data_IF_508668111154
#
_entry.id   IF_508668111154
#
_cell.length_a   1.000
_cell.length_b   1.000
_cell.length_c   1.000
_cell.angle_alpha   90.00
_cell.angle_beta   90.00
_cell.angle_gamma   90.00
#
_symmetry.space_group_name_H-M   'P 1'
#
loop_
_entity.id
_entity.type
_entity.pdbx_description
1 polymer ?
#
# COMPACT_ATOMS: atom_id res chain seq x y z
N UNK A 1 11.85 7.02 23.29
CA UNK A 1 11.77 8.39 22.50
C UNK A 1 12.99 9.08 23.03
N UNK A 2 13.11 8.92 21.56
CA UNK A 2 14.81 9.57 21.04
C UNK A 2 14.14 10.81 20.13
N UNK A 3 14.46 11.68 20.01
CA UNK A 3 13.83 12.92 19.38
C UNK A 3 12.66 13.84 19.40
N UNK A 4 11.89 13.36 20.00
CA UNK A 4 10.20 14.04 20.15
C UNK A 4 9.38 13.45 18.85
N UNK A 5 9.85 12.31 18.44
CA UNK A 5 8.86 11.54 17.49
C UNK A 5 8.25 10.53 18.53
N UNK A 6 7.15 10.34 17.62
CA UNK A 6 5.65 10.12 18.40
C UNK A 6 5.70 8.65 18.49
N UNK A 7 5.63 7.84 19.02
CA UNK A 7 5.96 6.23 19.06
C UNK A 7 4.50 5.51 18.83
N UNK A 8 4.36 5.11 17.32
CA UNK A 8 3.65 4.72 16.96
C UNK A 8 4.03 3.79 15.67
N UNK A 9 3.07 3.15 15.07
CA UNK A 9 3.78 2.10 14.35
C UNK A 9 4.17 2.36 12.91
N UNK A 10 3.75 3.19 12.34
CA UNK A 10 4.14 4.07 11.13
C UNK A 10 5.93 4.78 11.34
N UNK A 11 5.86 5.31 12.59
CA UNK A 11 7.17 5.85 13.16
C UNK A 11 8.21 5.38 13.13
N UNK A 12 7.74 4.31 13.57
CA UNK A 12 8.55 3.12 14.03
C UNK A 12 9.46 2.47 13.16
N UNK A 13 8.77 2.38 12.07
CA UNK A 13 9.08 1.40 10.77
C UNK A 13 9.70 2.49 9.94
N UNK A 14 9.39 3.98 9.39
CA UNK A 14 10.15 5.21 9.08
C UNK A 14 11.55 5.24 10.20
N UNK A 15 11.78 4.90 11.24
CA UNK A 15 12.77 5.08 11.66
C UNK A 15 13.82 3.99 11.81
N UNK A 16 13.09 2.70 11.60
CA UNK A 16 13.95 1.74 11.28
C UNK A 16 14.43 1.61 10.11
N UNK A 17 13.83 1.66 9.01
CA UNK A 17 14.24 2.45 7.71
C UNK A 17 15.14 3.15 7.49
N UNK A 18 15.16 4.39 8.54
CA UNK A 18 16.24 5.68 8.22
C UNK A 18 17.54 4.93 8.36
N UNK A 19 17.59 4.25 9.49
CA UNK A 19 18.80 3.60 10.68
C UNK A 19 19.70 2.73 9.37
N UNK A 20 18.30 1.52 8.62
CA UNK A 20 19.34 0.91 7.19
C UNK A 20 20.17 1.43 6.50
N UNK A 21 19.14 2.37 6.39
CA UNK A 21 19.95 3.62 4.61
C UNK A 21 20.59 5.03 5.09
N UNK A 22 21.08 4.79 6.49
CA UNK A 22 22.29 5.24 7.01
C UNK A 22 21.59 6.75 6.65
N UNK A 23 20.67 7.30 7.11
CA UNK A 23 19.48 8.72 7.34
C UNK A 23 19.63 9.51 5.94
N UNK A 24 19.35 8.52 4.33
CA UNK A 24 19.83 8.98 3.39
C UNK A 24 18.09 8.51 2.51
N UNK A 25 17.84 9.11 1.64
CA UNK A 25 16.67 8.97 0.54
C UNK A 25 17.27 7.59 -0.03
N UNK A 26 16.73 6.80 -0.41
CA UNK A 26 17.18 5.39 -1.24
C UNK A 26 17.05 5.50 -2.39
N UNK A 27 16.31 6.84 -3.36
CA UNK A 27 16.76 6.96 -4.68
C UNK A 27 17.35 8.08 -5.03
N UNK A 28 17.74 9.47 -3.98
CA UNK A 28 17.83 10.20 -4.73
C UNK A 28 19.16 10.55 -3.70
N UNK A 29 19.70 9.60 -2.84
CA UNK A 29 20.96 9.79 -1.92
C UNK A 29 20.93 11.16 -1.09
N UNK A 30 20.22 11.68 -0.84
CA UNK A 30 19.59 13.08 0.03
C UNK A 30 19.89 12.76 1.65
N UNK A 31 20.40 13.59 2.24
CA UNK A 31 19.95 13.41 3.42
C UNK A 31 18.68 13.36 3.83
N UNK A 32 17.91 12.57 4.97
CA UNK A 32 16.51 13.04 5.66
C UNK A 32 16.95 13.26 6.74
N UNK A 33 16.70 14.56 7.11
CA UNK A 33 16.45 15.32 8.85
C UNK A 33 14.98 14.51 9.39
N UNK A 34 16.20 13.20 10.69
CA UNK A 34 14.93 12.53 11.51
C UNK A 34 14.35 13.55 12.58
N UNK A 35 14.30 14.38 12.59
CA UNK A 35 13.36 15.29 13.08
C UNK A 35 12.23 15.57 12.46
N UNK A 36 12.16 15.44 10.91
CA UNK A 36 11.06 15.70 10.61
C UNK A 36 10.22 14.41 9.94
N UNK A 37 10.62 13.54 10.45
CA UNK A 37 10.05 12.05 9.68
C UNK A 37 8.91 11.79 9.49
N UNK A 38 8.10 12.36 10.69
CA UNK A 38 6.84 12.52 10.76
C UNK A 38 6.00 13.46 10.52
N UNK A 39 6.82 14.40 9.77
CA UNK A 39 6.14 15.60 8.85
C UNK A 39 5.26 15.10 7.64
N UNK A 40 4.04 15.23 7.54
CA UNK A 40 3.13 14.83 6.52
C UNK A 40 4.33 15.35 5.16
N UNK A 41 4.21 14.91 4.05
CA UNK A 41 5.04 14.86 2.81
C UNK A 41 6.37 15.17 2.22
N UNK A 42 7.10 15.23 3.54
CA UNK A 42 8.28 15.14 4.01
C UNK A 42 8.65 13.91 3.39
N UNK A 43 8.59 12.64 3.82
CA UNK A 43 9.14 11.85 3.21
C UNK A 43 8.19 10.06 3.64
N UNK A 44 8.44 9.25 2.57
CA UNK A 44 7.24 8.24 2.47
C UNK A 44 8.30 6.77 3.12
N UNK A 45 7.06 5.90 3.40
CA UNK A 45 7.55 4.51 2.96
C UNK A 45 7.18 3.81 1.22
N UNK A 46 8.21 4.03 0.93
CA UNK A 46 7.64 3.14 -0.53
C UNK A 46 7.86 1.86 -0.67
N UNK A 47 6.87 1.00 -1.52
CA UNK A 47 7.14 -0.08 -2.29
C UNK A 47 8.21 -0.10 -3.14
N UNK A 48 9.38 -0.94 -3.34
CA UNK A 48 10.69 -1.25 -3.92
C UNK A 48 9.89 -1.51 -5.36
N UNK A 49 9.22 -2.52 -5.64
CA UNK A 49 8.39 -3.18 -6.63
C UNK A 49 7.00 -2.77 -5.90
N UNK A 50 6.27 -1.59 -6.65
CA UNK A 50 4.64 -1.44 -6.48
C UNK A 50 4.02 -2.22 -5.44
N UNK A 51 3.46 -2.22 -5.02
CA UNK A 51 2.65 -3.02 -4.42
C UNK A 51 1.17 -3.94 -5.25
N UNK A 52 1.14 -2.60 -6.26
CA UNK A 52 0.04 -2.72 -7.37
C UNK A 52 0.51 -4.21 -8.41
N UNK A 53 1.47 -3.75 -8.47
CA UNK A 53 2.37 -5.21 -9.47
C UNK A 53 2.70 -6.43 -8.40
N UNK A 54 3.52 -6.55 -7.41
CA UNK A 54 3.54 -7.33 -6.45
C UNK A 54 2.87 -8.13 -5.38
N UNK A 55 1.99 -7.15 -4.91
CA UNK A 55 0.98 -7.23 -4.12
C UNK A 55 2.31 -8.21 -2.50
N UNK A 56 3.12 -7.63 -2.94
CA UNK A 56 4.35 -7.90 -1.49
C UNK A 56 4.59 -6.60 -0.58
N UNK A 57 3.58 -6.66 0.29
CA UNK A 57 3.88 -5.48 1.71
C UNK A 57 4.90 -6.37 2.80
N UNK A 58 5.43 -7.07 2.28
CA UNK A 58 6.82 -7.84 3.06
C UNK A 58 8.07 -6.37 3.31
N UNK A 59 9.06 -6.38 4.87
CA UNK A 59 9.76 -5.43 4.83
C UNK A 59 10.74 -5.21 4.05
N UNK A 60 10.69 -6.46 3.18
CA UNK A 60 12.68 -6.54 2.03
C UNK A 60 12.01 -5.91 0.66
N UNK A 61 10.40 -5.31 0.71
CA UNK A 61 10.13 -4.69 -0.56
C UNK A 61 9.91 -3.29 0.18
N UNK A 62 9.94 -2.61 1.09
CA UNK A 62 10.11 -1.27 1.73
C UNK A 62 11.03 -0.42 2.26
N UNK A 63 11.11 0.52 1.62
CA UNK A 63 12.39 1.37 1.85
C UNK A 63 11.76 3.21 2.59
N UNK A 64 12.15 3.70 2.58
CA UNK A 64 12.24 5.49 3.20
C UNK A 64 13.02 5.81 2.08
N UNK A 65 12.07 6.96 1.82
CA UNK A 65 12.25 7.93 0.56
C UNK A 65 12.12 9.69 0.38
N UNK A 66 12.45 10.19 -0.05
CA UNK A 66 11.83 11.87 0.15
C UNK A 66 10.46 11.45 -0.64
N UNK A 67 9.06 12.01 -0.25
CA UNK A 67 8.03 12.13 -0.55
C UNK A 67 7.86 12.92 -2.07
N UNK A 68 8.82 13.52 -2.36
CA UNK A 68 8.97 14.09 -3.40
C UNK A 68 9.41 12.99 -4.69
N UNK A 69 10.14 12.29 -4.09
CA UNK A 69 11.36 11.01 -4.97
C UNK A 69 10.11 9.76 -5.24
N UNK A 70 8.90 9.44 -4.51
CA UNK A 70 7.85 8.83 -4.06
C UNK A 70 7.03 8.71 -4.76
N UNK A 71 6.72 10.48 -5.28
CA UNK A 71 5.15 10.54 -6.08
C UNK A 71 6.21 10.58 -7.65
N UNK A 72 7.45 11.25 -8.04
CA UNK A 72 8.16 10.89 -9.34
C UNK A 72 7.86 9.61 -10.05
N UNK A 73 8.25 8.48 -8.83
CA UNK A 73 8.27 6.98 -9.14
C UNK A 73 7.10 6.44 -9.42
N UNK A 74 6.47 6.90 -8.41
CA UNK A 74 4.88 6.74 -8.72
C UNK A 74 4.91 4.61 -8.93
N UNK A 75 4.27 4.28 -9.67
CA UNK A 75 3.97 2.81 -10.20
C UNK A 75 5.29 2.29 -11.06
N UNK A 76 6.40 2.90 -10.74
CA UNK A 76 7.49 1.98 -11.50
C UNK A 76 8.09 1.86 -10.28
N UNK A 77 9.21 0.21 -11.46
CA UNK A 77 10.23 0.24 -10.26
C UNK A 77 11.36 1.21 -10.24
N UNK A 78 12.47 0.93 -9.25
CA UNK A 78 13.79 1.56 -9.47
C UNK A 78 14.34 1.47 -11.06
N UNK A 79 14.55 0.17 -11.30
CA UNK A 79 14.81 0.92 -12.68
C UNK A 79 14.29 1.74 -13.95
N UNK A 80 12.77 1.36 -14.02
CA UNK A 80 11.89 2.06 -14.56
C UNK A 80 12.30 3.34 -14.46
N UNK A 81 12.29 3.36 -12.68
CA UNK A 81 12.23 5.01 -12.70
C UNK A 81 13.84 5.92 -12.55
N UNK A 82 15.07 5.31 -12.83
CA UNK A 82 15.51 5.73 -12.27
C UNK A 82 17.22 5.97 -13.45
N UNK A 83 17.04 4.42 -14.24
CA UNK A 83 17.37 4.77 -15.82
C UNK A 83 17.08 6.00 -17.03
N UNK A 84 16.20 6.21 -17.46
CA UNK A 84 15.80 6.98 -17.83
C UNK A 84 16.23 8.34 -17.73
N UNK A 85 16.81 8.95 -16.73
CA UNK A 85 17.30 9.69 -15.66
C UNK A 85 18.73 9.68 -15.74
N UNK A 86 19.31 8.74 -16.64
CA UNK A 86 20.76 8.64 -16.23
C UNK A 86 21.17 7.77 -14.66
N UNK A 87 20.08 7.86 -13.59
CA UNK A 87 20.86 7.98 -11.93
C UNK A 87 20.91 6.55 -11.79
N UNK A 88 21.16 5.79 -12.43
CA UNK A 88 20.90 3.95 -12.58
C UNK A 88 22.11 3.87 -12.21
N UNK A 89 23.51 4.11 -12.23
CA UNK A 89 24.45 3.89 -11.95
C UNK A 89 25.28 4.16 -10.80
N UNK A 90 24.61 5.68 -10.64
CA UNK A 90 25.25 6.12 -9.18
C UNK A 90 23.97 5.09 -8.23
N UNK A 91 22.79 4.90 -8.28
CA UNK A 91 22.30 4.43 -7.36
C UNK A 91 22.61 2.52 -7.28
N UNK A 92 23.12 1.69 -8.14
CA UNK A 92 23.42 0.66 -8.03
C UNK A 92 24.93 0.81 -6.97
N UNK A 93 25.37 1.70 -7.34
CA UNK A 93 26.65 1.68 -6.08
C UNK A 93 26.13 1.99 -4.85
N UNK A 94 25.23 2.73 -4.63
CA UNK A 94 25.00 3.37 -3.11
C UNK A 94 24.29 2.10 -2.45
N UNK A 95 23.38 1.38 -2.85
CA UNK A 95 22.73 -0.28 -2.81
C UNK A 95 23.35 -0.82 -2.59
N UNK A 96 24.63 -1.39 -3.40
CA UNK A 96 26.09 -2.12 -3.01
C UNK A 96 26.60 -1.91 -1.98
N UNK A 97 27.33 -0.96 -1.52
CA UNK A 97 27.68 -0.08 -0.29
C UNK A 97 27.30 -0.01 0.90
N UNK A 98 25.75 -0.13 0.65
CA UNK A 98 25.30 -0.05 1.80
C UNK A 98 25.09 -1.18 2.93
N UNK A 99 25.80 -1.56 4.03
CA UNK A 99 25.91 -2.90 4.71
C UNK A 99 24.52 -3.28 5.19
N UNK A 100 23.52 -2.39 5.52
CA UNK A 100 22.44 -2.57 6.50
C UNK A 100 21.44 -2.86 5.69
N UNK A 101 21.67 -3.14 3.95
CA UNK A 101 20.71 -3.72 3.14
C UNK A 101 21.14 -5.14 2.58
N UNK A 102 19.86 -5.69 3.20
CA UNK A 102 20.07 -7.26 3.06
C UNK A 102 19.89 -8.19 2.04
N UNK A 103 20.24 -9.31 1.43
CA UNK A 103 20.24 -9.83 0.24
C UNK A 103 18.99 -9.57 -0.73
N UNK A 104 18.08 -9.76 0.15
CA UNK A 104 16.61 -10.10 0.14
C UNK A 104 16.12 -8.30 -0.86
N UNK A 105 16.26 -7.65 -0.16
CA UNK A 105 15.95 -6.27 -0.47
C UNK A 105 16.71 -5.51 -1.90
N UNK A 106 18.28 -5.92 -1.43
CA UNK A 106 19.08 -5.40 -2.64
C UNK A 106 18.77 -6.68 -3.84
N UNK A 107 18.17 -7.05 -3.85
CA UNK A 107 17.38 -8.16 -5.02
C UNK A 107 16.16 -7.31 -5.66
N UNK A 108 15.05 -7.09 -5.16
CA UNK A 108 14.32 -6.05 -5.31
C UNK A 108 14.69 -4.39 -5.91
N UNK A 109 15.60 -4.03 -5.45
CA UNK A 109 16.11 -2.47 -5.47
C UNK A 109 16.66 -2.74 -6.35
N UNK A 110 17.68 -3.76 -7.26
CA UNK A 110 18.20 -3.82 -8.69
C UNK A 110 17.70 -4.72 -10.04
N UNK A 111 16.92 -4.95 -9.03
CA UNK A 111 16.02 -5.89 -10.28
C UNK A 111 15.77 -4.81 -11.66
N UNK A 112 16.21 -5.29 -12.54
CA UNK A 112 16.20 -4.67 -14.10
C UNK A 112 15.26 -5.35 -15.02
N UNK A 113 14.64 -5.77 -14.52
CA UNK A 113 13.76 -7.20 -15.40
C UNK A 113 12.35 -7.23 -14.71
N UNK A 114 11.86 -6.63 -13.32
CA UNK A 114 10.90 -6.73 -13.08
C UNK A 114 9.87 -7.40 -14.10
N UNK A 115 9.45 -8.73 -13.93
CA UNK A 115 8.17 -9.55 -14.77
C UNK A 115 6.85 -9.35 -13.76
N UNK A 116 6.10 -9.28 -13.98
CA UNK A 116 4.89 -9.96 -13.34
C UNK A 116 4.73 -11.34 -13.57
N UNK A 117 5.12 -12.06 -12.47
CA UNK A 117 5.15 -13.56 -12.73
C UNK A 117 3.63 -13.79 -12.90
N UNK A 118 3.42 -14.92 -13.24
CA UNK A 118 1.96 -15.77 -13.65
C UNK A 118 1.91 -16.01 -12.57
N UNK A 119 2.64 -16.08 -11.30
CA UNK A 119 2.47 -16.76 -10.00
C UNK A 119 1.48 -15.06 -9.07
N UNK A 120 1.44 -14.03 -9.53
CA UNK A 120 1.17 -12.84 -9.23
C UNK A 120 -0.37 -12.46 -9.43
N UNK A 121 -0.70 -13.29 -10.62
CA UNK A 121 -1.94 -13.25 -10.89
C UNK A 121 -2.77 -14.48 -10.17
N UNK A 122 -2.14 -15.63 -9.93
CA UNK A 122 -2.66 -16.65 -8.91
C UNK A 122 -2.75 -15.85 -7.59
N UNK A 123 -1.47 -15.04 -7.11
CA UNK A 123 -1.94 -14.68 -5.69
C UNK A 123 -2.87 -13.25 -5.82
N UNK A 124 -3.29 -12.73 -7.02
CA UNK A 124 -4.04 -11.88 -6.78
C UNK A 124 -5.57 -12.63 -6.68
N UNK A 125 -6.02 -13.45 -7.48
CA UNK A 125 -6.72 -14.32 -7.03
C UNK A 125 -7.28 -14.99 -6.12
N UNK A 126 -5.99 -15.30 -5.48
CA UNK A 126 -6.14 -16.18 -4.18
C UNK A 126 -6.34 -15.13 -3.15
N UNK A 127 -5.79 -13.88 -2.68
CA UNK A 127 -6.45 -12.91 -2.34
C UNK A 127 -7.98 -12.20 -2.15
N UNK A 128 -8.30 -12.39 -4.19
CA UNK A 128 -9.47 -11.48 -3.98
C UNK A 128 -10.62 -13.12 -3.56
N UNK A 129 -10.04 -14.11 -3.85
CA UNK A 129 -10.74 -15.11 -2.86
C UNK A 129 -11.04 -15.30 -1.19
N UNK A 130 -9.86 -14.96 -0.65
CA UNK A 130 -9.84 -15.03 0.62
C UNK A 130 -10.70 -13.79 0.94
N UNK A 131 -10.43 -12.77 0.42
CA UNK A 131 -11.54 -11.62 0.90
C UNK A 131 -12.98 -11.99 1.03
N UNK A 132 -13.36 -12.68 -0.20
CA UNK A 132 -14.88 -12.93 -0.17
C UNK A 132 -15.31 -13.81 0.85
N UNK A 133 -14.01 -14.77 1.41
CA UNK A 133 -13.98 -16.08 2.03
C UNK A 133 -14.03 -15.50 3.55
N UNK A 134 -13.72 -13.87 3.78
CA UNK A 134 -13.47 -13.18 5.12
C UNK A 134 -14.78 -12.75 5.12
N UNK A 135 -15.40 -12.12 4.07
CA UNK A 135 -16.49 -11.00 4.14
C UNK A 135 -17.92 -12.23 4.58
N UNK A 136 -17.73 -13.10 4.19
CA UNK A 136 -18.64 -14.19 4.20
C UNK A 136 -18.80 -14.80 5.90
N UNK A 137 -17.44 -14.83 6.05
CA UNK A 137 -17.52 -15.33 7.86
C UNK A 137 -17.72 -14.06 8.87
N UNK A 138 -17.57 -12.64 8.30
CA UNK A 138 -17.51 -11.65 9.06
C UNK A 138 -19.29 -11.69 9.06
N UNK A 139 -19.85 -11.76 7.66
CA UNK A 139 -21.24 -11.63 7.83
C UNK A 139 -22.25 -12.28 8.72
N UNK A 140 -21.57 -13.60 8.71
CA UNK A 140 -22.23 -15.04 10.05
C UNK A 140 -21.68 -14.75 11.07
N UNK A 141 -20.66 -13.86 11.06
CA UNK A 141 -20.36 -14.13 12.86
C UNK A 141 -21.19 -12.50 13.13
N UNK A 142 -21.67 -11.46 12.63
CA UNK A 142 -22.13 -10.54 12.77
C UNK A 142 -23.71 -10.84 12.92
N UNK A 143 -24.41 -11.87 12.16
CA UNK A 143 -25.60 -12.41 12.21
C UNK A 143 -25.88 -13.25 13.39
N UNK A 144 -24.91 -14.19 13.78
CA UNK A 144 -24.92 -14.19 14.82
C UNK A 144 -24.93 -14.03 16.50
N UNK A 145 -24.15 -12.69 16.53
CA UNK A 145 -23.73 -11.96 17.43
C UNK A 145 -24.55 -10.89 17.65
N UNK A 146 -24.96 -10.15 16.68
CA UNK A 146 -25.77 -9.02 16.78
C UNK A 146 -27.51 -9.68 17.04
N UNK A 147 -27.97 -8.75 17.78
CA UNK A 147 -29.31 -8.73 18.30
C UNK A 147 -30.15 -8.41 17.25
N UNK A 148 -30.99 -8.71 16.45
CA UNK A 148 -31.64 -7.90 15.37
C UNK A 148 -33.35 -8.50 16.13
N UNK A 149 -33.37 -8.59 17.33
CA UNK A 149 -35.21 -8.92 17.87
C UNK A 149 -35.97 -7.71 17.80
N UNK A 150 -35.50 -6.53 17.37
CA UNK A 150 -36.45 -5.67 17.78
C UNK A 150 -36.87 -4.95 16.07
N UNK A 151 -35.97 -5.25 15.50
CA UNK A 151 -36.36 -5.10 13.43
C UNK A 151 -37.15 -5.94 13.05
N UNK A 152 -38.17 -5.84 12.28
CA UNK A 152 -39.36 -6.23 11.50
C UNK A 152 -38.45 -6.31 10.28
N UNK A 153 -37.57 -7.02 10.03
CA UNK A 153 -37.53 -7.37 8.57
C UNK A 153 -36.51 -8.66 9.01
N UNK A 154 -36.52 -9.83 7.83
CA UNK A 154 -36.13 -11.26 8.50
C UNK A 154 -34.88 -11.21 8.25
N UNK A 155 -34.16 -11.84 9.33
CA UNK A 155 -32.97 -11.81 9.05
C UNK A 155 -31.74 -12.00 8.61
N UNK A 156 -31.88 -12.86 7.51
CA UNK A 156 -31.32 -12.76 6.06
C UNK A 156 -30.98 -11.96 5.00
N UNK A 157 -31.97 -10.72 5.44
CA UNK A 157 -31.42 -9.82 4.41
C UNK A 157 -31.23 -8.61 5.29
N UNK A 158 -30.53 -8.79 6.78
CA UNK A 158 -30.23 -7.82 7.44
C UNK A 158 -28.68 -7.03 7.63
N UNK A 159 -27.92 -8.52 7.11
CA UNK A 159 -26.24 -8.29 6.81
C UNK A 159 -25.93 -8.34 5.48
N UNK A 160 -26.35 -7.63 4.31
CA UNK A 160 -25.40 -7.76 2.98
C UNK A 160 -23.91 -7.48 2.40
N UNK A 161 -23.65 -8.87 1.94
CA UNK A 161 -21.89 -8.33 1.14
C UNK A 161 -22.60 -8.06 -0.09
N UNK A 162 -21.85 -7.15 -0.76
CA UNK A 162 -21.69 -6.42 -2.25
C UNK A 162 -20.67 -6.88 -2.73
N UNK A 163 -20.35 -7.02 -4.19
CA UNK A 163 -19.49 -7.45 -4.45
C UNK A 163 -18.40 -6.23 -5.37
N UNK A 164 -17.58 -5.79 -5.53
CA UNK A 164 -16.51 -5.44 -5.57
C UNK A 164 -17.14 -4.51 -7.00
N UNK A 165 -17.39 -5.55 -7.68
CA UNK A 165 -17.68 -5.52 -9.48
C UNK A 165 -19.15 -4.40 -9.44
N UNK A 166 -20.02 -4.81 -8.22
CA UNK A 166 -21.21 -3.91 -8.18
C UNK A 166 -21.28 -2.18 -7.57
N UNK A 167 -20.61 -2.27 -6.93
CA UNK A 167 -19.84 -1.31 -6.36
C UNK A 167 -18.67 -0.06 -7.17
N UNK A 168 -18.23 -0.58 -7.96
CA UNK A 168 -17.69 0.07 -9.53
C UNK A 168 -18.75 0.41 -10.21
N UNK A 169 -19.35 -0.81 -10.42
CA UNK A 169 -20.63 -0.33 -11.64
C UNK A 169 -21.34 1.02 -11.34
N UNK A 170 -21.88 0.81 -9.83
CA UNK A 170 -22.99 2.03 -9.17
C UNK A 170 -22.12 3.22 -9.23
N UNK A 171 -21.04 3.23 -8.94
CA UNK A 171 -19.85 4.87 -9.06
C UNK A 171 -19.75 5.03 -10.15
N UNK A 172 -19.41 4.65 -11.07
CA UNK A 172 -19.81 4.96 -12.47
C UNK A 172 -21.07 5.49 -13.28
N UNK A 173 -22.06 4.65 -13.02
CA UNK A 173 -23.53 5.43 -12.76
C UNK A 173 -23.79 6.69 -12.05
N UNK A 174 -22.83 6.63 -11.38
CA UNK A 174 -23.28 7.99 -10.36
C UNK A 174 -22.01 9.32 -10.63
N UNK A 175 -21.03 8.74 -11.50
CA UNK A 175 -20.08 9.62 -11.91
C UNK A 175 -18.97 10.17 -10.93
N UNK A 176 -19.13 8.73 -9.76
CA UNK A 176 -17.62 8.74 -8.79
C UNK A 176 -16.57 8.25 -8.85
N UNK A 177 -16.05 8.91 -9.83
CA UNK A 177 -14.61 8.27 -10.37
C UNK A 177 -13.79 8.25 -9.15
N UNK A 178 -13.00 6.96 -9.03
CA UNK A 178 -11.95 6.76 -7.95
C UNK A 178 -10.52 7.08 -8.57
N UNK A 179 -10.18 8.41 -7.97
CA UNK A 179 -8.75 8.58 -7.87
C UNK A 179 -7.96 7.90 -6.78
N UNK A 180 -7.58 7.54 -7.01
CA UNK A 180 -6.14 6.70 -5.75
C UNK A 180 -5.30 7.71 -5.64
N UNK A 181 -4.66 8.62 -6.20
CA UNK A 181 -3.88 9.33 -5.96
C UNK A 181 -3.92 10.44 -5.28
N UNK A 182 -5.25 10.74 -5.34
CA UNK A 182 -5.49 12.25 -4.69
C UNK A 182 -5.78 12.18 -3.28
N UNK A 183 -6.60 11.10 -2.78
CA UNK A 183 -7.14 11.03 -1.19
C UNK A 183 -7.58 9.82 -0.98
N UNK A 184 -7.42 9.05 0.17
CA UNK A 184 -8.26 7.56 0.47
C UNK A 184 -9.56 8.53 0.64
N UNK A 185 -10.46 9.34 0.27
CA UNK A 185 -11.82 9.30 0.29
C UNK A 185 -12.97 8.15 -0.62
N UNK A 186 -11.98 7.74 -1.06
CA UNK A 186 -12.78 6.68 -2.23
C UNK A 186 -12.89 5.64 -1.20
N UNK A 187 -12.32 5.32 -0.26
CA UNK A 187 -13.24 4.24 0.90
C UNK A 187 -14.29 4.83 1.24
N UNK A 188 -14.30 6.32 1.82
CA UNK A 188 -15.67 6.66 1.89
C UNK A 188 -17.02 6.91 1.11
N UNK A 189 -16.48 7.31 -0.13
CA UNK A 189 -17.30 6.75 -1.51
C UNK A 189 -17.93 5.45 -1.14
N UNK A 190 -17.23 4.94 -1.50
CA UNK A 190 -17.44 2.95 -1.47
C UNK A 190 -18.37 2.82 -0.34
N UNK A 191 -17.90 2.92 0.81
CA UNK A 191 -19.04 3.19 1.88
C UNK A 191 -20.57 3.40 1.44
N UNK A 192 -20.47 4.59 0.86
CA UNK A 192 -21.87 5.28 1.01
C UNK A 192 -22.37 4.48 -0.35
N UNK A 193 -22.08 4.35 -1.40
CA UNK A 193 -22.27 3.54 -2.50
C UNK A 193 -22.92 1.81 -1.91
N UNK A 194 -22.04 1.26 -1.18
CA UNK A 194 -22.56 -0.02 -0.73
C UNK A 194 -24.01 0.32 0.27
N UNK A 195 -23.81 1.35 1.22
CA UNK A 195 -25.05 1.83 1.99
C UNK A 195 -26.30 2.20 1.02
N UNK A 196 -26.35 2.48 0.13
CA UNK A 196 -27.18 3.05 -0.96
C UNK A 196 -27.42 2.00 -1.87
N UNK A 197 -26.83 0.62 -1.61
CA UNK A 197 -27.41 -0.62 -2.83
C UNK A 197 -28.32 -1.53 -1.92
N UNK A 198 -29.26 -1.11 -1.70
CA UNK A 198 -30.27 -1.65 -0.99
C UNK A 198 -31.28 -2.19 -1.97
N UNK A 199 -31.89 -3.40 -2.22
CA UNK A 199 -33.01 -3.61 -2.86
C UNK A 199 -34.20 -2.88 -2.27
#
# INVERSE_FOLDING_TARGET
EKEGLAANGKNMLKYRLYQQQNGKCIYSGNAIDLRRLDENGYCDVDHIIPYSRSLDDGQNNKVLCLAEENRKKGSQTPYEYLEPLGRWEEFETVVNTTPSINRYKRNNLLNKDYQEKENDLEFRERNANDNSYIARYVKRYLEDAVDFSASSCAIKNRIQVRTGSLTDYLRHQWGLIKDRNESDRHHAQDAVVVACATQ
#
